data_IF_807858981129
#
_entry.id   IF_807858981129
#
_cell.length_a   1.000
_cell.length_b   1.000
_cell.length_c   1.000
_cell.angle_alpha   90.00
_cell.angle_beta   90.00
_cell.angle_gamma   90.00
#
_symmetry.space_group_name_H-M   'P 1'
#
loop_
_entity.id
_entity.type
_entity.pdbx_description
1 polymer ?
#
# COMPACT_ATOMS: atom_id res chain seq x y z
N UNK A 1 20.32 -30.02 -19.99
CA UNK A 1 20.73 -29.52 -18.50
C UNK A 1 19.71 -29.99 -17.41
N UNK A 2 20.29 -30.98 -16.46
CA UNK A 2 19.20 -31.23 -15.29
C UNK A 2 19.01 -30.19 -14.43
N UNK A 3 17.53 -30.10 -14.58
CA UNK A 3 16.79 -29.16 -13.81
C UNK A 3 16.90 -29.10 -12.32
N UNK A 4 17.52 -28.00 -11.67
CA UNK A 4 17.96 -27.65 -10.44
C UNK A 4 16.18 -27.74 -9.77
N UNK A 5 16.47 -28.60 -9.14
CA UNK A 5 15.15 -29.05 -7.99
C UNK A 5 14.56 -27.70 -7.20
N UNK A 6 13.37 -27.22 -7.87
CA UNK A 6 12.89 -25.79 -7.06
C UNK A 6 12.08 -26.09 -5.87
N UNK A 7 12.79 -25.72 -4.85
CA UNK A 7 11.89 -26.24 -3.33
C UNK A 7 10.64 -25.50 -3.13
N UNK A 8 9.31 -26.53 -3.04
CA UNK A 8 8.00 -25.77 -3.07
C UNK A 8 7.83 -24.74 -1.62
N UNK A 9 7.37 -23.79 -2.08
CA UNK A 9 6.82 -22.39 -0.80
C UNK A 9 5.27 -22.69 -1.00
N UNK A 10 4.75 -23.38 -0.29
CA UNK A 10 3.63 -23.05 0.14
C UNK A 10 3.08 -22.02 0.94
N UNK A 11 1.46 -21.82 0.57
CA UNK A 11 0.72 -20.39 1.04
C UNK A 11 0.57 -20.82 2.35
N UNK A 12 0.83 -19.37 3.09
CA UNK A 12 0.59 -19.80 4.60
C UNK A 12 -1.00 -19.03 4.86
N UNK A 13 -1.85 -20.16 5.07
CA UNK A 13 -3.24 -19.42 5.26
C UNK A 13 -3.79 -19.70 6.35
N UNK A 14 -4.88 -18.62 7.54
CA UNK A 14 -5.14 -19.39 8.68
C UNK A 14 -6.08 -19.40 8.45
N UNK A 15 -6.81 -18.78 8.09
CA UNK A 15 -8.57 -18.27 7.73
C UNK A 15 -8.68 -18.43 6.03
N UNK A 16 -9.54 -19.39 5.59
CA UNK A 16 -9.68 -19.50 4.06
C UNK A 16 -10.92 -19.29 3.62
N UNK A 17 -11.45 -18.80 2.32
CA UNK A 17 -11.91 -18.09 2.06
C UNK A 17 -13.49 -18.44 2.38
N UNK A 18 -13.81 -19.19 3.06
CA UNK A 18 -15.29 -19.79 3.70
C UNK A 18 -15.43 -19.10 5.22
N UNK A 19 -14.38 -18.47 5.84
CA UNK A 19 -14.35 -18.21 7.23
C UNK A 19 -14.12 -19.08 8.38
N UNK A 20 -13.33 -20.29 7.62
CA UNK A 20 -13.23 -21.11 8.40
C UNK A 20 -11.57 -21.59 9.07
N UNK A 21 -11.07 -21.74 10.20
CA UNK A 21 -9.58 -22.02 10.37
C UNK A 21 -9.41 -23.20 9.31
N UNK A 22 -8.47 -22.72 8.49
CA UNK A 22 -7.43 -23.90 7.88
C UNK A 22 -6.27 -24.29 9.13
N UNK A 23 -5.61 -23.40 9.65
CA UNK A 23 -4.80 -23.95 11.10
C UNK A 23 -5.32 -22.92 11.89
N UNK A 24 -4.70 -23.14 13.36
CA UNK A 24 -4.82 -22.39 14.36
C UNK A 24 -4.12 -20.75 14.32
N UNK A 25 -5.11 -20.02 14.98
CA UNK A 25 -4.60 -18.66 14.87
C UNK A 25 -3.51 -18.57 15.87
N UNK A 26 -2.32 -17.77 15.71
CA UNK A 26 -1.37 -17.66 16.93
C UNK A 26 -1.32 -17.06 17.34
N UNK A 27 -1.08 -16.93 18.70
CA UNK A 27 -0.76 -16.36 20.23
C UNK A 27 -0.60 -15.19 19.40
N UNK A 28 0.79 -15.08 18.72
CA UNK A 28 0.51 -13.61 18.13
C UNK A 28 -0.30 -12.17 17.64
N UNK A 29 -1.57 -13.11 17.61
CA UNK A 29 -2.27 -12.30 16.77
C UNK A 29 -3.85 -12.28 17.58
N UNK A 30 -3.92 -11.47 18.67
CA UNK A 30 -5.15 -11.55 19.47
C UNK A 30 -6.35 -11.23 18.44
N UNK A 31 -7.43 -11.83 18.77
CA UNK A 31 -8.77 -11.62 18.19
C UNK A 31 -8.94 -9.88 18.11
N UNK A 32 -8.49 -8.88 19.19
CA UNK A 32 -9.01 -7.72 19.16
C UNK A 32 -8.27 -7.30 18.35
N UNK A 33 -6.99 -7.39 17.59
CA UNK A 33 -6.44 -7.20 16.62
C UNK A 33 -6.80 -7.69 15.35
N UNK A 34 -7.64 -8.53 14.83
CA UNK A 34 -8.38 -9.17 13.58
C UNK A 34 -9.49 -8.16 13.82
N UNK A 35 -10.13 -8.22 14.78
CA UNK A 35 -10.97 -6.65 15.43
C UNK A 35 -10.57 -5.65 14.23
N UNK A 36 -9.65 -4.90 15.10
CA UNK A 36 -8.81 -3.70 14.54
C UNK A 36 -8.52 -3.73 12.95
N UNK A 37 -8.42 -4.65 12.38
CA UNK A 37 -8.10 -5.10 10.90
C UNK A 37 -9.62 -5.06 10.36
N UNK A 38 -10.62 -5.53 10.48
CA UNK A 38 -11.55 -5.72 9.79
C UNK A 38 -12.44 -4.58 9.75
N UNK A 39 -12.24 -3.50 10.86
CA UNK A 39 -12.73 -2.69 11.00
C UNK A 39 -11.90 -1.47 9.82
N UNK A 40 -10.92 -1.63 9.83
CA UNK A 40 -9.98 -0.41 8.70
C UNK A 40 -9.98 -1.23 7.33
N UNK A 41 -10.42 -2.49 7.24
CA UNK A 41 -10.70 -2.78 5.77
C UNK A 41 -11.86 -2.41 5.68
N UNK A 42 -13.03 -2.39 6.34
CA UNK A 42 -14.13 -2.15 5.47
C UNK A 42 -14.36 -0.61 5.69
N UNK A 43 -13.50 -0.07 6.62
CA UNK A 43 -13.15 1.97 6.29
C UNK A 43 -12.89 1.97 4.89
N UNK A 44 -11.48 1.64 5.04
CA UNK A 44 -10.75 1.54 3.49
C UNK A 44 -11.67 1.20 2.44
N UNK A 45 -12.47 0.64 2.17
CA UNK A 45 -13.49 0.05 1.04
C UNK A 45 -14.16 0.83 0.73
N UNK A 46 -14.80 1.30 1.98
CA UNK A 46 -15.88 2.23 1.71
C UNK A 46 -14.99 3.81 1.14
N UNK A 47 -14.11 4.23 1.60
CA UNK A 47 -13.08 5.21 1.18
C UNK A 47 -12.86 4.82 0.08
N UNK A 48 -12.71 4.05 -0.36
CA UNK A 48 -12.49 3.58 -1.80
C UNK A 48 -13.45 3.50 -2.57
N UNK A 49 -14.79 3.40 -2.60
CA UNK A 49 -15.74 3.75 -3.26
C UNK A 49 -16.28 5.24 -3.45
N UNK A 50 -15.77 6.01 -2.07
CA UNK A 50 -16.41 7.23 -2.25
C UNK A 50 -14.96 7.75 -3.64
N UNK A 51 -14.06 7.29 -3.39
CA UNK A 51 -12.46 8.42 -4.13
C UNK A 51 -12.85 7.92 -5.44
N UNK A 52 -13.52 6.64 -6.08
CA UNK A 52 -14.07 6.68 -7.00
C UNK A 52 -15.57 7.38 -7.93
N UNK A 53 -16.05 7.38 -6.77
CA UNK A 53 -17.08 8.26 -6.94
C UNK A 53 -16.48 9.66 -7.26
N UNK A 54 -15.75 10.27 -6.70
CA UNK A 54 -15.25 11.95 -6.71
C UNK A 54 -14.52 11.81 -8.00
N UNK A 55 -13.95 10.55 -8.12
CA UNK A 55 -12.97 10.65 -9.62
C UNK A 55 -14.13 11.06 -10.73
N UNK A 56 -15.19 10.46 -10.58
CA UNK A 56 -16.16 10.36 -11.65
C UNK A 56 -17.66 11.41 -11.92
N UNK A 57 -17.31 12.37 -10.49
CA UNK A 57 -17.77 13.57 -10.67
C UNK A 57 -16.89 14.51 -11.40
N UNK A 58 -15.70 14.43 -11.83
CA UNK A 58 -14.70 15.29 -12.10
C UNK A 58 -14.08 16.17 -10.61
N UNK A 59 -14.19 15.68 -9.40
CA UNK A 59 -14.05 16.22 -8.00
C UNK A 59 -12.28 15.53 -7.77
N UNK A 60 -12.09 14.14 -8.22
CA UNK A 60 -10.85 13.98 -7.84
C UNK A 60 -10.16 13.35 -9.66
N UNK A 61 -8.75 13.29 -9.29
CA UNK A 61 -7.60 12.97 -10.31
C UNK A 61 -8.05 11.54 -10.74
N UNK A 62 -7.22 10.87 -11.34
CA UNK A 62 -6.99 9.22 -11.86
C UNK A 62 -6.20 8.60 -10.49
N UNK A 63 -7.03 8.01 -10.10
CA UNK A 63 -7.30 7.08 -8.84
C UNK A 63 -6.90 5.62 -8.64
N UNK A 64 -6.18 5.10 -7.87
CA UNK A 64 -6.00 3.52 -8.18
C UNK A 64 -6.24 2.65 -7.28
N UNK A 65 -7.69 2.00 -6.90
CA UNK A 65 -8.07 1.65 -5.86
C UNK A 65 -7.36 0.68 -5.69
N UNK A 66 -7.50 0.78 -4.25
CA UNK A 66 -7.01 -0.92 -3.07
C UNK A 66 -7.86 -2.10 -2.87
N UNK A 67 -9.26 -1.98 -4.19
CA UNK A 67 -10.20 -3.25 -3.67
C UNK A 67 -10.11 -4.51 -3.75
N UNK A 68 -9.70 -5.23 -2.80
CA UNK A 68 -9.37 -6.65 -3.09
C UNK A 68 -8.33 -6.73 -2.08
N UNK A 69 -7.62 -6.16 -2.14
CA UNK A 69 -6.45 -5.85 -1.78
C UNK A 69 -6.14 -5.45 0.14
N UNK A 70 -6.75 -5.55 0.49
CA UNK A 70 -7.43 -4.43 1.90
C UNK A 70 -6.65 -4.55 3.09
N UNK A 71 -6.77 -6.44 2.97
CA UNK A 71 -5.83 -7.12 4.34
C UNK A 71 -4.22 -6.98 4.33
N UNK A 72 -3.56 -6.78 2.86
CA UNK A 72 -2.41 -6.76 2.82
C UNK A 72 -1.73 -5.35 3.72
N UNK A 73 -2.30 -4.38 3.13
CA UNK A 73 -2.16 -3.09 3.74
C UNK A 73 -2.19 -2.52 4.76
N UNK A 74 -3.68 -3.54 5.48
CA UNK A 74 -4.08 -3.77 7.10
C UNK A 74 -2.84 -3.68 7.86
N UNK A 75 -2.48 -5.07 7.43
CA UNK A 75 -1.89 -5.71 8.25
C UNK A 75 -0.43 -5.35 8.08
N UNK A 76 -0.35 -4.74 7.18
CA UNK A 76 0.91 -3.66 7.08
C UNK A 76 1.28 -2.66 8.61
N UNK A 77 0.07 -2.08 7.75
CA UNK A 77 0.12 -0.72 9.00
C UNK A 77 -0.49 -0.60 10.74
N UNK A 78 -1.05 -2.44 10.85
CA UNK A 78 -1.00 -2.46 12.50
C UNK A 78 -0.03 -3.40 12.99
N UNK A 79 1.23 -3.76 12.15
CA UNK A 79 2.45 -4.40 12.32
C UNK A 79 3.30 -3.35 13.04
N UNK A 80 3.62 -2.35 12.19
CA UNK A 80 4.37 -1.50 11.93
C UNK A 80 4.52 -0.93 13.86
N UNK A 81 5.69 -0.19 14.13
CA UNK A 81 5.90 0.80 15.05
C UNK A 81 5.89 2.15 14.90
N UNK A 82 5.78 3.04 15.70
CA UNK A 82 6.08 4.42 15.52
C UNK A 82 7.15 4.76 14.75
N UNK A 83 8.23 4.19 15.72
CA UNK A 83 9.28 4.89 14.77
C UNK A 83 9.95 4.10 13.59
N UNK A 84 9.21 3.05 12.57
CA UNK A 84 9.34 2.23 11.66
C UNK A 84 9.28 3.22 10.40
N UNK A 85 10.01 2.49 9.05
CA UNK A 85 9.74 3.81 8.16
C UNK A 85 9.20 3.28 7.10
N UNK A 86 7.74 3.18 6.53
CA UNK A 86 6.83 3.06 5.39
C UNK A 86 7.70 3.30 4.28
N UNK A 87 7.63 2.37 3.12
CA UNK A 87 8.20 3.07 1.85
C UNK A 87 6.90 2.66 0.82
N UNK A 88 5.51 3.17 0.92
CA UNK A 88 4.24 2.52 -0.09
C UNK A 88 4.80 2.27 -1.43
N UNK A 89 3.60 1.81 -2.34
CA UNK A 89 3.60 2.06 -4.07
C UNK A 89 2.20 2.86 -3.65
N UNK A 90 1.60 3.21 -4.68
CA UNK A 90 0.74 4.25 -4.96
C UNK A 90 -0.77 3.24 -4.58
N UNK A 91 -1.07 2.24 -3.76
CA UNK A 91 -2.12 1.49 -3.21
C UNK A 91 -1.87 1.18 -2.19
N UNK A 92 -1.13 1.50 -0.86
CA UNK A 92 -0.81 1.18 0.11
C UNK A 92 -1.85 2.25 1.34
N UNK A 93 -3.30 2.54 0.95
CA UNK A 93 -4.45 3.79 1.27
C UNK A 93 -4.26 3.14 2.48
N UNK A 94 -4.48 1.74 3.26
CA UNK A 94 -4.92 1.52 4.34
C UNK A 94 -3.84 1.58 5.57
N UNK A 95 -2.51 1.13 4.89
CA UNK A 95 -1.28 1.47 5.61
C UNK A 95 -0.84 3.06 5.85
N UNK A 96 -1.30 3.50 4.91
CA UNK A 96 -1.01 5.03 5.21
C UNK A 96 -2.04 5.71 6.70
N UNK A 97 -3.05 5.39 6.25
CA UNK A 97 -4.07 5.70 7.15
C UNK A 97 -3.62 4.87 8.50
N UNK A 98 -3.52 3.89 8.80
CA UNK A 98 -2.94 3.85 9.82
C UNK A 98 -1.53 3.77 10.98
N UNK A 99 -0.99 4.58 9.80
CA UNK A 99 0.35 5.15 9.95
C UNK A 99 0.09 6.59 10.49
N UNK A 100 -1.74 7.38 10.71
CA UNK A 100 -1.73 7.94 10.34
C UNK A 100 -1.93 9.27 9.65
N UNK A 101 -2.02 9.38 8.38
CA UNK A 101 -1.67 9.75 7.57
C UNK A 101 -3.68 10.30 7.33
N UNK A 102 -4.38 11.22 7.34
CA UNK A 102 -5.78 11.91 7.06
C UNK A 102 -5.80 11.16 6.16
N UNK A 103 -7.50 10.86 5.56
CA UNK A 103 -8.24 10.50 4.30
C UNK A 103 -7.98 11.63 2.97
N UNK A 104 -8.57 12.56 4.34
CA UNK A 104 -8.47 14.22 2.97
C UNK A 104 -6.84 14.28 2.34
N UNK A 105 -5.54 14.01 3.09
CA UNK A 105 -4.42 14.32 2.78
C UNK A 105 -4.55 13.21 1.41
N UNK A 106 -4.88 12.60 1.21
CA UNK A 106 -4.80 10.93 0.34
C UNK A 106 -5.77 11.38 -0.67
N UNK A 107 -7.02 11.67 -0.55
CA UNK A 107 -7.56 12.41 -1.64
C UNK A 107 -6.99 13.66 -2.03
N UNK A 108 -6.50 14.91 -1.59
CA UNK A 108 -5.60 15.70 -1.63
C UNK A 108 -4.89 15.30 -3.01
N UNK A 109 -3.70 13.57 -2.57
CA UNK A 109 -2.74 13.85 -3.87
C UNK A 109 -3.37 13.12 -4.77
N UNK A 110 -3.82 12.95 -4.81
CA UNK A 110 -5.10 11.92 -5.88
C UNK A 110 -6.25 13.06 -6.65
N UNK A 111 -6.14 14.03 -6.38
CA UNK A 111 -6.77 15.63 -6.49
C UNK A 111 -5.94 16.25 -7.55
N UNK A 112 -4.65 15.86 -6.75
CA UNK A 112 -3.65 16.90 -8.06
C UNK A 112 -2.44 17.74 -6.70
N UNK A 113 -3.03 17.47 -5.86
CA UNK A 113 -1.92 18.49 -4.98
C UNK A 113 -1.26 17.54 -4.10
N UNK A 114 0.05 17.62 -4.15
CA UNK A 114 1.17 17.28 -3.30
C UNK A 114 1.62 17.94 -1.90
N UNK A 115 0.44 18.68 -1.54
CA UNK A 115 0.86 19.05 0.06
C UNK A 115 -0.03 17.61 0.93
N UNK A 116 -1.10 16.82 0.32
CA UNK A 116 -1.14 15.48 -0.03
C UNK A 116 -0.19 14.61 0.73
N UNK A 117 1.16 14.62 0.01
CA UNK A 117 2.26 13.84 0.51
C UNK A 117 3.09 14.52 1.35
N UNK A 118 2.79 15.87 1.92
CA UNK A 118 3.56 16.29 2.98
C UNK A 118 3.28 15.80 4.89
N UNK A 119 3.34 14.93 5.06
CA UNK A 119 3.12 14.20 6.20
C UNK A 119 2.90 14.53 7.39
N UNK A 120 3.77 15.73 7.31
CA UNK A 120 4.35 16.54 8.73
C UNK A 120 4.69 15.41 9.38
N UNK A 121 3.71 15.88 11.13
CA UNK A 121 3.31 15.54 12.37
C UNK A 121 2.62 14.33 12.04
N UNK A 122 1.61 13.63 10.79
CA UNK A 122 1.59 12.41 10.91
C UNK A 122 2.09 11.28 10.66
N UNK A 123 2.91 11.28 10.03
CA UNK A 123 3.89 10.13 9.37
C UNK A 123 5.17 10.62 8.88
N UNK A 124 5.74 11.20 9.51
CA UNK A 124 7.13 11.98 9.42
C UNK A 124 8.23 11.12 9.08
N UNK A 125 8.28 9.75 9.68
CA UNK A 125 9.23 9.19 9.07
C UNK A 125 9.29 8.62 7.56
N UNK A 126 7.75 8.50 7.29
CA UNK A 126 7.54 7.46 5.89
C UNK A 126 7.67 8.11 4.65
N UNK A 127 7.50 7.41 3.33
CA UNK A 127 7.84 7.86 2.42
C UNK A 127 6.87 8.41 1.72
N UNK A 128 6.23 9.75 1.18
CA UNK A 128 5.07 9.57 0.56
C UNK A 128 4.88 8.99 -1.17
N UNK A 129 3.90 9.01 -1.30
CA UNK A 129 3.40 8.18 -2.91
C UNK A 129 4.47 8.09 -3.97
N UNK A 130 5.03 6.72 -4.35
CA UNK A 130 6.29 6.80 -5.25
C UNK A 130 5.38 6.13 -6.29
N UNK A 131 5.36 6.90 -7.84
CA UNK A 131 4.48 6.33 -8.94
C UNK A 131 5.53 5.70 -9.59
N UNK A 132 6.96 5.92 -9.98
CA UNK A 132 8.26 5.78 -10.50
C UNK A 132 8.30 3.87 -10.75
N UNK A 133 7.57 2.98 -11.02
CA UNK A 133 7.86 1.81 -10.44
C UNK A 133 9.02 0.84 -9.98
N UNK A 134 9.05 0.21 -9.01
CA UNK A 134 10.29 -0.39 -7.96
C UNK A 134 11.08 0.74 -7.34
N UNK A 135 10.88 1.98 -7.78
CA UNK A 135 12.11 3.23 -7.37
C UNK A 135 12.08 3.53 -5.91
N UNK A 136 11.25 3.05 -5.29
CA UNK A 136 10.92 3.32 -3.81
C UNK A 136 11.51 2.43 -2.75
N UNK A 137 11.88 1.09 -3.37
CA UNK A 137 12.90 0.18 -2.98
C UNK A 137 13.65 0.23 -2.90
N UNK A 138 14.55 0.85 -3.72
CA UNK A 138 16.40 1.73 -3.40
C UNK A 138 16.08 2.47 -2.57
N UNK A 139 15.28 3.39 -2.21
CA UNK A 139 15.11 4.16 -1.25
C UNK A 139 15.55 3.46 0.26
N UNK A 140 14.40 2.32 0.08
CA UNK A 140 13.83 1.59 1.16
C UNK A 140 15.05 1.05 1.79
N UNK A 141 16.01 0.88 0.60
CA UNK A 141 17.47 -0.31 1.24
C UNK A 141 18.35 0.72 1.77
N UNK A 142 17.86 2.33 1.34
CA UNK A 142 19.49 3.19 1.47
C UNK A 142 18.51 3.71 3.17
N UNK A 143 17.56 3.66 3.34
CA UNK A 143 16.94 4.21 4.75
C UNK A 143 17.26 3.18 5.60
N UNK A 144 17.32 1.29 5.12
CA UNK A 144 17.86 0.27 6.26
C UNK A 144 19.15 0.39 6.11
N UNK A 145 19.78 0.95 4.99
CA UNK A 145 21.23 0.91 5.12
C UNK A 145 21.68 2.02 6.49
N UNK A 146 20.83 3.31 6.63
CA UNK A 146 21.13 4.39 7.90
C UNK A 146 20.69 3.43 9.25
N UNK A 147 19.07 3.25 9.10
CA UNK A 147 19.09 2.47 10.38
C UNK A 147 20.23 1.67 10.68
N UNK A 148 20.99 0.65 10.09
CA UNK A 148 21.96 -0.19 10.44
C UNK A 148 22.97 0.25 10.92
N UNK A 149 23.54 1.48 10.09
CA UNK A 149 24.76 2.43 10.42
C UNK A 149 24.38 2.84 12.18
N UNK A 150 23.32 3.25 12.11
CA UNK A 150 23.09 4.44 13.38
C UNK A 150 23.09 3.45 14.45
N UNK A 151 22.65 2.00 13.91
CA UNK A 151 22.32 1.21 15.46
C UNK A 151 20.57 1.03 16.16
N UNK A 152 19.78 1.57 15.13
CA UNK A 152 18.37 1.86 15.31
C UNK A 152 17.98 0.94 15.42
N UNK A 153 17.05 0.20 16.48
CA UNK A 153 16.26 -0.73 16.90
C UNK A 153 14.76 -0.52 16.53
N UNK A 154 14.72 -0.08 14.57
CA UNK A 154 13.90 0.04 13.77
C UNK A 154 13.57 -0.89 12.39
N UNK A 155 12.62 -0.83 11.25
CA UNK A 155 12.77 -2.04 10.39
C UNK A 155 12.43 -0.76 9.37
N UNK A 156 12.74 -0.80 8.60
CA UNK A 156 12.33 -0.57 7.09
C UNK A 156 11.06 -1.44 6.06
N UNK A 157 9.49 -0.90 6.22
CA UNK A 157 8.96 -1.77 5.31
C UNK A 157 8.79 -0.96 3.89
N UNK A 158 8.86 -2.03 2.97
CA UNK A 158 8.33 -1.51 1.68
C UNK A 158 7.33 -2.39 1.00
N UNK A 159 6.75 -1.59 -0.08
CA UNK A 159 5.65 -2.44 -0.96
C UNK A 159 5.95 -2.06 -2.31
N UNK A 160 5.43 -2.99 -2.90
CA UNK A 160 5.13 -3.11 -4.24
C UNK A 160 4.42 -4.22 -5.16
N UNK A 161 3.95 -3.84 -6.21
CA UNK A 161 3.37 -4.80 -6.78
C UNK A 161 4.02 -5.92 -7.78
N UNK A 162 3.50 -7.02 -7.90
CA UNK A 162 4.09 -8.26 -8.95
C UNK A 162 4.39 -7.57 -10.58
N UNK A 163 4.49 -6.65 -11.01
CA UNK A 163 4.59 -5.75 -12.27
C UNK A 163 6.41 -5.13 -11.96
N UNK A 164 6.48 -4.94 -10.40
CA UNK A 164 8.10 -4.05 -9.82
C UNK A 164 8.43 -5.73 -9.93
N UNK A 165 8.37 -6.42 -9.82
CA UNK A 165 9.44 -7.55 -9.59
C UNK A 165 10.05 -8.06 -10.79
N UNK A 166 9.87 -7.22 -11.85
CA UNK A 166 10.50 -7.38 -13.06
C UNK A 166 11.36 -6.29 -13.45
N UNK A 167 11.41 -5.06 -12.38
CA UNK A 167 12.53 -4.21 -12.21
C UNK A 167 14.19 -4.45 -12.22
N UNK A 168 14.73 -3.94 -12.27
CA UNK A 168 16.27 -4.24 -11.61
C UNK A 168 16.43 -3.18 -10.40
N UNK A 169 15.77 -2.40 -9.89
CA UNK A 169 15.84 -1.74 -8.88
C UNK A 169 14.82 -3.04 -7.47
N UNK A 170 14.09 -3.16 -7.99
CA UNK A 170 13.86 -4.91 -7.05
C UNK A 170 15.02 -5.87 -6.76
N UNK A 171 15.66 -6.15 -7.78
CA UNK A 171 16.10 -6.65 -7.68
C UNK A 171 17.98 -6.60 -7.02
N UNK A 172 17.86 -5.15 -7.15
CA UNK A 172 19.33 -4.61 -6.85
C UNK A 172 18.94 -4.38 -5.00
N UNK A 173 18.03 -3.65 -4.86
CA UNK A 173 17.60 -3.71 -3.51
C UNK A 173 17.69 -4.40 -2.92
N UNK A 174 17.11 -5.58 -3.14
CA UNK A 174 16.74 -7.14 -2.38
C UNK A 174 18.31 -7.97 -1.93
N UNK A 175 19.04 -7.44 -3.43
CA UNK A 175 20.70 -8.19 -3.07
C UNK A 175 21.68 -7.46 -2.18
N UNK A 176 21.52 -6.28 -2.29
CA UNK A 176 22.18 -5.14 -1.53
C UNK A 176 21.56 -5.48 0.26
N UNK A 177 20.44 -5.52 0.55
CA UNK A 177 19.66 -5.78 1.81
C UNK A 177 19.98 -7.42 2.37
N UNK A 178 20.19 -8.10 1.08
CA UNK A 178 20.95 -9.63 1.77
C UNK A 178 22.48 -9.74 1.95
N UNK A 179 23.39 -8.92 0.98
CA UNK A 179 24.18 -9.10 1.38
C UNK A 179 25.10 -8.11 2.58
N UNK A 180 24.51 -6.75 3.01
CA UNK A 180 24.41 -5.92 4.16
C UNK A 180 23.78 -6.27 5.80
N UNK A 181 22.58 -7.30 5.14
CA UNK A 181 21.74 -7.85 6.36
C UNK A 181 21.02 -6.60 7.22
N UNK A 182 20.30 -6.13 6.10
CA UNK A 182 19.93 -5.01 6.44
C UNK A 182 17.95 -5.41 7.29
N UNK A 183 17.90 -4.62 7.71
CA UNK A 183 16.47 -4.11 8.69
C UNK A 183 15.19 -3.88 7.54
N UNK A 184 15.32 -5.18 6.55
CA UNK A 184 14.31 -4.53 5.20
C UNK A 184 12.92 -5.57 5.37
N UNK A 185 12.14 -5.00 5.37
CA UNK A 185 10.62 -5.98 5.07
C UNK A 185 10.20 -5.59 3.52
N UNK A 186 10.52 -6.64 2.67
CA UNK A 186 9.43 -6.48 1.33
C UNK A 186 8.38 -7.09 1.22
N UNK A 187 7.36 -6.51 1.15
CA UNK A 187 5.97 -7.30 0.73
C UNK A 187 5.22 -6.81 -0.60
N UNK A 188 5.17 -8.21 -1.74
CA UNK A 188 4.84 -8.01 -2.84
C UNK A 188 3.45 -8.03 -2.93
N UNK A 189 2.50 -7.42 -3.11
CA UNK A 189 1.60 -7.53 -3.13
C UNK A 189 1.47 -8.14 -4.97
N UNK A 190 1.27 -9.55 -4.43
CA UNK A 190 1.26 -10.15 -6.32
C UNK A 190 -0.71 -10.44 -6.29
N UNK A 191 -1.46 -9.34 -6.80
CA UNK A 191 -2.33 -9.32 -7.30
C UNK A 191 -2.86 -9.77 -8.84
N UNK A 192 -2.11 -10.90 -9.43
CA UNK A 192 -2.00 -10.94 -10.52
C UNK A 192 -1.97 -10.68 -12.00
N UNK A 193 -2.14 -8.92 -11.71
CA UNK A 193 -2.06 -8.53 -12.83
C UNK A 193 -0.97 -7.01 -12.74
N UNK A 194 -0.27 -6.59 -13.45
CA UNK A 194 0.71 -5.54 -14.15
C UNK A 194 -0.02 -5.07 -15.19
N UNK A 195 -1.05 -4.08 -14.68
CA UNK A 195 -2.06 -3.56 -15.89
C UNK A 195 -2.77 -4.62 -16.85
N UNK A 196 -2.60 -5.21 -18.21
CA UNK A 196 -3.03 -5.82 -18.50
C UNK A 196 -2.08 -7.36 -19.10
N UNK A 197 -0.97 -7.14 -18.22
CA UNK A 197 0.15 -8.10 -18.19
C UNK A 197 -0.18 -9.47 -17.29
N UNK A 198 -0.47 -10.18 -17.36
CA UNK A 198 -1.43 -11.40 -16.45
C UNK A 198 0.47 -12.12 -15.72
N UNK A 199 0.34 -12.45 -14.77
CA UNK A 199 1.44 -12.82 -13.72
C UNK A 199 2.26 -13.67 -14.57
N UNK A 200 1.43 -14.67 -15.48
CA UNK A 200 2.60 -15.78 -15.87
C UNK A 200 3.36 -15.11 -17.40
N UNK A 201 3.06 -13.93 -17.87
CA UNK A 201 3.83 -13.77 -18.73
C UNK A 201 4.85 -12.53 -18.00
N UNK A 202 4.33 -11.81 -16.86
CA UNK A 202 5.57 -11.12 -15.95
C UNK A 202 6.66 -11.87 -15.89
N UNK A 203 6.68 -13.23 -15.51
CA UNK A 203 8.53 -14.10 -15.07
C UNK A 203 7.93 -15.58 -15.33
N UNK A 204 8.71 -15.91 -15.48
CA UNK A 204 9.18 -17.53 -15.88
C UNK A 204 9.42 -18.41 -14.07
N UNK A 205 9.49 -17.36 -13.05
CA UNK A 205 9.64 -18.32 -11.97
C UNK A 205 8.32 -18.40 -11.38
N UNK A 206 8.21 -19.54 -10.32
CA UNK A 206 7.21 -20.72 -10.23
C UNK A 206 6.30 -19.45 -9.03
N UNK A 207 6.95 -18.58 -8.45
CA UNK A 207 6.21 -18.04 -7.24
C UNK A 207 7.08 -16.31 -7.17
N UNK A 208 6.80 -15.31 -7.02
CA UNK A 208 7.91 -14.19 -6.98
C UNK A 208 8.68 -14.34 -5.79
N UNK A 209 8.40 -15.19 -4.68
CA UNK A 209 9.07 -15.24 -3.54
C UNK A 209 10.53 -15.86 -3.58
N UNK A 210 10.63 -16.85 -4.79
CA UNK A 210 11.51 -17.50 -5.29
C UNK A 210 12.70 -16.97 -5.61
N UNK A 211 12.20 -15.61 -5.70
CA UNK A 211 13.45 -14.48 -6.24
C UNK A 211 13.96 -13.77 -4.98
N UNK A 212 14.03 -13.99 -3.91
CA UNK A 212 14.81 -13.88 -2.70
C UNK A 212 15.64 -15.01 -2.70
N UNK A 213 15.67 -16.17 -3.18
CA UNK A 213 17.18 -16.64 -2.80
C UNK A 213 18.20 -16.53 -4.30
N UNK A 214 17.83 -15.44 -5.18
CA UNK A 214 18.92 -14.74 -5.58
C UNK A 214 19.47 -13.81 -4.99
N UNK A 215 18.67 -13.36 -3.59
CA UNK A 215 19.62 -12.43 -2.69
C UNK A 215 19.93 -12.98 -1.94
N UNK A 216 19.88 -14.33 -1.33
CA UNK A 216 19.96 -15.25 -0.43
C UNK A 216 19.36 -14.65 0.91
N UNK A 217 18.06 -14.07 0.97
CA UNK A 217 17.29 -13.69 1.73
C UNK A 217 15.84 -14.39 2.19
N UNK A 218 15.45 -14.38 3.35
CA UNK A 218 14.43 -15.52 3.28
C UNK A 218 12.99 -14.83 2.96
N UNK A 219 12.16 -15.57 2.63
CA UNK A 219 10.88 -15.67 1.70
C UNK A 219 9.92 -16.34 2.38
N UNK A 220 8.46 -15.72 2.14
CA UNK A 220 7.29 -16.26 2.41
C UNK A 220 6.33 -15.85 1.56
N UNK A 221 5.18 -16.97 1.42
CA UNK A 221 4.16 -16.91 0.51
C UNK A 221 2.89 -16.63 1.62
N UNK A 222 2.48 -16.21 1.57
CA UNK A 222 0.51 -15.69 2.31
C UNK A 222 -0.24 -15.40 1.38
N UNK A 223 -1.15 -15.85 1.25
CA UNK A 223 -2.83 -15.57 1.05
C UNK A 223 -3.01 -14.02 1.60
N UNK A 224 -2.76 -13.25 0.78
CA UNK A 224 -2.92 -11.67 1.01
C UNK A 224 -4.35 -11.15 1.44
N UNK A 225 -5.05 -12.14 0.89
CA UNK A 225 -6.73 -11.98 1.57
C UNK A 225 -7.33 -12.30 2.74
N UNK A 226 -5.73 -13.42 3.30
CA UNK A 226 -6.00 -13.47 4.97
C UNK A 226 -5.34 -12.45 5.82
N UNK A 227 -6.10 -11.80 6.42
CA UNK A 227 -5.76 -10.59 7.40
C UNK A 227 -5.22 -11.84 8.34
N UNK A 228 -5.64 -12.66 9.02
CA UNK A 228 -4.90 -13.14 10.42
C UNK A 228 -3.22 -13.91 9.75
N UNK A 229 -3.03 -14.39 8.52
CA UNK A 229 -2.12 -15.25 8.07
C UNK A 229 -1.10 -14.04 7.99
N UNK A 230 -1.67 -12.45 7.45
CA UNK A 230 -0.90 -11.61 6.61
C UNK A 230 0.09 -11.07 8.31
N UNK A 231 -1.30 -10.74 9.38
CA UNK A 231 -0.20 -10.36 10.74
C UNK A 231 0.17 -11.15 10.97
N UNK A 232 0.57 -13.03 11.09
CA UNK A 232 1.04 -13.56 11.70
C UNK A 232 2.56 -13.21 10.73
N UNK A 233 2.77 -13.14 9.47
CA UNK A 233 3.92 -13.14 8.58
C UNK A 233 4.73 -12.14 8.72
N UNK A 234 3.54 -10.85 9.18
CA UNK A 234 4.59 -9.32 9.15
C UNK A 234 4.69 -9.09 10.47
N UNK A 235 4.04 -9.91 11.50
CA UNK A 235 5.23 -9.44 13.11
C UNK A 235 6.09 -10.88 13.18
N UNK A 236 6.44 -11.92 12.48
CA UNK A 236 7.30 -12.50 12.18
C UNK A 236 8.92 -12.07 11.74
N UNK A 237 8.52 -11.20 10.26
CA UNK A 237 9.51 -10.74 9.51
C UNK A 237 9.72 -9.24 10.22
N UNK A 238 9.01 -8.27 10.84
CA UNK A 238 9.86 -7.49 11.52
C UNK A 238 10.57 -7.93 13.07
N UNK A 239 10.21 -8.35 13.27
CA UNK A 239 11.30 -9.19 14.63
C UNK A 239 12.29 -9.89 14.36
N UNK A 240 12.45 -10.28 12.91
CA UNK A 240 12.97 -10.45 12.71
C UNK A 240 14.39 -9.43 12.21
N UNK A 241 13.84 -8.49 11.56
CA UNK A 241 14.14 -7.29 11.51
C UNK A 241 14.66 -6.31 12.77
N UNK A 242 14.13 -6.26 13.47
CA UNK A 242 14.69 -5.87 14.85
C UNK A 242 15.53 -6.44 15.34
N UNK A 243 15.34 -7.83 15.43
CA UNK A 243 16.48 -8.65 16.00
C UNK A 243 17.96 -8.46 14.86
N UNK A 244 18.34 -7.59 14.16
CA UNK A 244 19.18 -7.59 13.19
C UNK A 244 19.50 -8.40 12.15
N UNK A 245 18.53 -9.87 12.04
CA UNK A 245 18.78 -10.98 11.34
C UNK A 245 18.45 -11.09 9.41
N UNK A 246 18.62 -9.19 9.05
CA UNK A 246 18.58 -8.93 8.02
C UNK A 246 16.87 -8.85 6.99
N UNK A 247 16.90 -8.99 6.34
CA UNK A 247 15.80 -8.81 5.24
C UNK A 247 14.68 -9.94 5.31
N UNK A 248 13.90 -9.46 4.47
CA UNK A 248 12.68 -10.76 4.54
C UNK A 248 11.58 -10.43 3.14
N UNK A 249 11.62 -11.18 2.22
CA UNK A 249 10.64 -10.99 1.25
C UNK A 249 9.14 -11.79 1.33
N UNK A 250 8.30 -10.98 1.27
CA UNK A 250 6.94 -11.10 1.29
C UNK A 250 6.04 -11.39 0.16
N UNK A 251 5.56 -12.82 -0.52
CA UNK A 251 4.75 -12.59 -1.22
C UNK A 251 3.43 -12.68 -0.86
N UNK A 252 2.61 -11.61 -0.88
CA UNK A 252 1.43 -11.43 -0.62
C UNK A 252 0.06 -11.93 -1.54
N UNK A 253 -0.08 -13.34 -2.09
CA UNK A 253 -1.33 -13.60 -2.97
C UNK A 253 -2.52 -13.02 -2.59
N UNK A 254 -2.66 -11.93 -3.71
CA UNK A 254 -4.55 -11.66 -3.57
C UNK A 254 -4.73 -11.42 -5.24
N UNK A 255 -6.02 -10.76 -5.67
CA UNK A 255 -6.39 -10.66 -6.64
C UNK A 255 -6.97 -9.12 -6.58
N UNK A 256 -6.99 -8.30 -7.54
CA UNK A 256 -7.20 -6.89 -8.11
C UNK A 256 -8.43 -6.94 -8.62
N UNK A 257 -9.40 -6.16 -7.43
CA UNK A 257 -11.18 -7.10 -8.24
C UNK A 257 -11.29 -5.55 -8.87
N UNK A 258 -10.70 -4.44 -9.01
CA UNK A 258 -10.85 -3.68 -9.79
C UNK A 258 -10.32 -3.06 -11.16
N UNK A 259 -10.36 -2.01 -11.63
CA UNK A 259 -9.87 -1.76 -13.28
C UNK A 259 -7.99 -1.42 -12.70
N UNK A 260 -7.24 -1.52 -13.51
CA UNK A 260 -5.61 -0.86 -12.74
C UNK A 260 -5.91 0.65 -11.96
N UNK A 261 -6.94 1.52 -12.77
CA UNK A 261 -6.53 3.00 -12.34
C UNK A 261 -8.16 2.88 -13.07
N UNK A 262 -8.93 4.41 -12.21
CA UNK A 262 -10.30 5.00 -12.92
C UNK A 262 -9.57 5.35 -14.54
N UNK A 263 -8.77 4.99 -15.13
CA UNK A 263 -8.42 5.60 -16.41
C UNK A 263 -8.09 3.82 -17.42
N UNK A 264 -8.17 3.02 -16.88
CA UNK A 264 -8.14 1.78 -16.81
C UNK A 264 -9.65 0.83 -17.71
N UNK A 265 -9.80 0.35 -18.44
CA UNK A 265 -10.61 -1.01 -18.57
C UNK A 265 -10.24 -2.57 -18.75
N UNK A 266 -10.06 -3.10 -17.52
CA UNK A 266 -9.88 -4.53 -17.10
C UNK A 266 -10.63 -5.68 -18.31
N UNK A 267 -11.96 -5.10 -18.39
CA UNK A 267 -12.60 -6.44 -19.83
C UNK A 267 -12.04 -6.05 -20.80
N UNK A 268 -11.20 -5.00 -20.93
CA UNK A 268 -10.41 -5.98 -22.43
C UNK A 268 -9.13 -7.08 -22.47
N UNK A 269 -9.01 -6.94 -21.24
CA UNK A 269 -7.55 -8.02 -20.64
C UNK A 269 -8.12 -9.55 -19.73
N UNK A 270 -8.83 -9.26 -18.98
CA UNK A 270 -9.49 -10.04 -17.88
C UNK A 270 -10.61 -10.60 -18.10
N UNK A 271 -11.10 -11.62 -17.96
CA UNK A 271 -12.39 -12.49 -17.93
C UNK A 271 -13.27 -12.36 -16.94
N UNK A 272 -14.65 -12.18 -17.27
CA UNK A 272 -15.83 -12.01 -16.17
C UNK A 272 -15.59 -13.29 -15.15
N UNK A 273 -15.31 -14.26 -15.49
CA UNK A 273 -15.16 -15.77 -14.95
C UNK A 273 -14.00 -15.64 -13.72
N UNK A 274 -13.42 -15.52 -14.04
CA UNK A 274 -11.92 -15.19 -13.41
C UNK A 274 -12.15 -14.13 -12.11
N UNK A 275 -12.87 -13.27 -12.72
CA UNK A 275 -13.06 -11.91 -11.67
C UNK A 275 -14.07 -12.13 -10.70
N UNK A 276 -15.02 -13.28 -11.42
CA UNK A 276 -16.29 -13.87 -10.58
C UNK A 276 -15.68 -14.52 -8.88
N UNK A 277 -14.61 -15.54 -9.39
CA UNK A 277 -13.67 -16.23 -8.81
C UNK A 277 -12.98 -15.50 -7.78
N UNK A 278 -12.65 -14.70 -8.16
CA UNK A 278 -11.64 -14.00 -7.29
C UNK A 278 -12.75 -13.08 -5.94
N UNK A 279 -13.88 -12.98 -6.59
CA UNK A 279 -15.24 -12.28 -5.50
C UNK A 279 -15.02 -13.22 -4.02
N UNK A 280 -15.19 -14.32 -4.62
CA UNK A 280 -15.53 -15.60 -4.16
C UNK A 280 -14.34 -15.50 -2.18
N UNK A 281 -12.91 -15.26 -2.85
CA UNK A 281 -11.82 -14.91 -1.99
C UNK A 281 -11.36 -13.95 -1.25
N UNK A 282 -12.44 -12.67 -1.68
CA UNK A 282 -11.98 -11.44 -0.97
C UNK A 282 -12.03 -11.44 0.80
N UNK A 283 -10.38 -10.25 0.99
CA UNK A 283 -10.71 -10.61 2.48
C UNK A 283 -12.17 -10.07 3.42
N UNK A 284 -12.51 -9.16 3.40
CA UNK A 284 -13.68 -8.55 4.17
C UNK A 284 -14.00 -9.46 4.55
N UNK A 285 -15.51 -10.42 3.71
CA UNK A 285 -16.30 -11.21 3.73
C UNK A 285 -16.17 -12.11 4.45
N UNK A 286 -14.55 -12.68 4.39
CA UNK A 286 -13.98 -13.91 4.34
C UNK A 286 -13.38 -13.28 6.39
N UNK A 287 -12.71 -12.58 6.96
CA UNK A 287 -12.79 -12.24 8.20
C UNK A 287 -14.35 -11.64 9.04
N UNK A 288 -15.30 -11.25 7.94
CA UNK A 288 -16.59 -10.78 8.66
C UNK A 288 -16.93 -12.38 8.75
N UNK A 289 -17.44 -13.50 8.22
CA UNK A 289 -17.34 -14.57 8.46
C UNK A 289 -16.82 -15.29 9.30
N UNK A 290 -15.69 -15.26 9.77
CA UNK A 290 -15.00 -15.61 11.12
C UNK A 290 -15.55 -15.16 12.12
N UNK A 291 -15.39 -14.21 12.44
CA UNK A 291 -15.87 -13.70 13.66
C UNK A 291 -17.06 -13.78 13.61
N UNK A 292 -18.26 -13.58 13.33
CA UNK A 292 -19.47 -14.17 13.69
C UNK A 292 -19.89 -15.77 13.83
N UNK A 293 -18.66 -16.43 13.13
CA UNK A 293 -19.36 -17.39 13.96
C UNK A 293 -18.23 -18.11 15.00
N UNK A 294 -17.75 -17.18 15.48
CA UNK A 294 -16.84 -16.82 16.87
C UNK A 294 -17.37 -16.34 17.77
N UNK A 295 -18.53 -15.35 17.29
CA UNK A 295 -19.07 -14.79 18.09
C UNK A 295 -18.68 -13.63 18.88
N UNK A 296 -17.58 -13.28 18.07
CA UNK A 296 -16.90 -11.71 18.46
C UNK A 296 -17.50 -10.73 17.71
N UNK A 297 -18.45 -10.83 16.69
CA UNK A 297 -19.37 -10.10 15.71
C UNK A 297 -20.95 -10.77 15.44
N UNK A 298 -21.23 -9.35 15.42
CA UNK A 298 -22.72 -8.92 15.08
C UNK A 298 -23.70 -7.80 14.46
N UNK A 299 -24.93 -8.29 13.54
CA UNK A 299 -25.04 -7.93 13.02
C UNK A 299 -25.78 -6.28 13.30
N UNK A 300 -25.35 -5.90 14.46
CA UNK A 300 -25.80 -4.63 15.34
C UNK A 300 -24.54 -3.63 14.93
N UNK A 301 -23.32 -4.76 15.77
CA UNK A 301 -21.95 -3.94 15.24
C UNK A 301 -21.54 -3.44 13.97
N UNK A 302 -22.09 -4.53 13.08
CA UNK A 302 -21.74 -4.32 11.68
C UNK A 302 -22.55 -3.23 11.19
N UNK A 303 -23.67 -2.61 11.34
CA UNK A 303 -24.01 -1.29 11.05
C UNK A 303 -23.50 -0.04 11.78
N UNK A 304 -23.17 -0.64 13.16
CA UNK A 304 -23.18 0.76 13.80
C UNK A 304 -21.47 1.10 12.87
N UNK A 305 -20.46 0.35 12.34
CA UNK A 305 -19.04 0.06 11.95
C UNK A 305 -19.75 1.21 10.31
N UNK A 306 -20.89 0.56 9.78
CA UNK A 306 -21.12 1.23 8.18
C UNK A 306 -21.29 2.71 8.77
N UNK A 307 -21.93 3.03 9.92
CA UNK A 307 -22.35 4.22 10.09
C UNK A 307 -21.66 5.40 10.38
N UNK A 308 -20.07 4.76 11.39
CA UNK A 308 -19.03 4.88 11.64
C UNK A 308 -18.36 5.20 10.85
N UNK A 309 -18.13 4.73 9.68
CA UNK A 309 -16.88 4.78 8.31
C UNK A 309 -17.92 5.82 7.33
N UNK A 310 -18.73 6.02 7.88
CA UNK A 310 -19.90 6.86 6.02
C UNK A 310 -19.46 8.17 7.30
N UNK A 311 -19.31 8.50 8.48
CA UNK A 311 -19.21 9.66 9.10
C UNK A 311 -17.86 9.91 9.13
N UNK A 312 -16.19 9.20 9.57
CA UNK A 312 -15.32 9.05 8.91
C UNK A 312 -15.32 10.32 7.74
N UNK A 313 -15.50 9.47 6.52
CA UNK A 313 -15.27 9.78 5.26
C UNK A 313 -15.89 10.80 4.85
N UNK A 314 -17.25 11.12 5.18
CA UNK A 314 -18.04 12.34 4.86
C UNK A 314 -16.97 13.39 5.22
N UNK A 315 -16.95 13.50 6.71
CA UNK A 315 -15.93 14.54 7.70
C UNK A 315 -14.81 15.04 6.61
N UNK A 316 -14.25 13.98 6.34
CA UNK A 316 -12.69 14.09 5.41
C UNK A 316 -12.53 14.25 4.04
N UNK A 317 -13.99 13.91 3.78
CA UNK A 317 -14.56 14.81 2.17
C UNK A 317 -14.65 15.95 2.11
N UNK A 318 -15.39 16.69 2.76
CA UNK A 318 -15.52 17.50 3.53
C UNK A 318 -14.54 18.85 3.34
N UNK A 319 -13.18 17.91 4.28
CA UNK A 319 -12.05 18.85 4.69
C UNK A 319 -11.46 18.46 3.35
N UNK A 320 -11.26 17.58 2.49
CA UNK A 320 -10.79 17.52 1.30
C UNK A 320 -11.29 18.96 0.23
N UNK A 321 -12.64 18.80 0.00
CA UNK A 321 -13.07 19.88 -0.68
C UNK A 321 -12.87 21.51 0.08
N UNK A 322 -12.09 21.31 0.92
CA UNK A 322 -12.64 22.53 1.33
C UNK A 322 -11.08 23.16 1.85
N UNK A 323 -10.10 22.13 0.82
CA UNK A 323 -8.64 22.90 0.93
C UNK A 323 -8.44 24.01 -0.10
N UNK A 324 -7.40 24.32 0.27
CA UNK A 324 -7.38 26.19 -0.04
C UNK A 324 -6.44 25.88 -1.63
N UNK A 325 -6.93 26.37 -3.04
CA UNK A 325 -5.69 26.26 -3.87
C UNK A 325 -4.83 26.55 -3.50
N UNK A 326 -3.68 25.87 -4.21
CA UNK A 326 -2.30 25.74 -4.14
C UNK A 326 -1.82 27.36 -4.82
N UNK A 327 -0.79 27.99 -4.08
CA UNK A 327 -0.39 29.48 -4.79
C UNK A 327 0.80 28.85 -5.54
N UNK A 328 0.80 29.54 -6.76
CA UNK A 328 1.79 29.74 -7.43
C UNK A 328 3.27 29.91 -7.04
N UNK A 329 3.56 30.03 -6.63
CA UNK A 329 5.27 30.20 -5.83
C UNK A 329 5.54 28.74 -4.95
N UNK A 330 4.64 28.06 -5.02
CA UNK A 330 5.02 26.41 -4.54
C UNK A 330 5.82 25.77 -5.20
N UNK A 331 5.51 26.28 -6.79
CA UNK A 331 5.93 25.10 -7.96
C UNK A 331 7.60 25.87 -7.25
N UNK A 332 7.83 26.71 -7.42
CA UNK A 332 9.42 27.34 -6.89
C UNK A 332 10.32 26.67 -5.62
N UNK A 333 9.69 27.04 -4.60
CA UNK A 333 9.70 27.20 -3.33
C UNK A 333 9.89 25.62 -2.90
N UNK A 334 9.07 24.71 -3.37
CA UNK A 334 9.77 23.30 -3.14
C UNK A 334 10.52 22.68 -4.12
N UNK A 335 11.32 23.11 -5.17
CA UNK A 335 12.19 22.54 -5.88
C UNK A 335 13.21 21.90 -5.28
N UNK A 336 13.73 23.14 -4.71
CA UNK A 336 15.27 23.36 -3.90
C UNK A 336 15.01 23.89 -2.56
N UNK A 337 15.94 23.64 -1.70
CA UNK A 337 16.41 24.22 -0.39
C UNK A 337 16.21 25.90 -0.89
N UNK A 338 16.82 26.38 -1.42
CA UNK A 338 17.02 27.72 -1.93
C UNK A 338 16.45 27.99 -2.74
N UNK A 339 15.89 28.61 -3.68
CA UNK A 339 15.31 28.74 -5.40
C UNK A 339 16.95 29.62 -5.70
N UNK A 340 17.61 29.13 -6.80
CA UNK A 340 18.23 29.34 -7.42
C UNK A 340 18.48 30.47 -7.90
N UNK A 341 19.79 31.16 -7.96
CA UNK A 341 19.55 32.41 -8.81
C UNK A 341 19.26 32.70 -10.08
N UNK A 342 19.16 31.54 -10.73
CA UNK A 342 18.74 31.50 -12.18
C UNK A 342 17.08 31.22 -12.68
N UNK A 343 16.60 30.81 -11.61
CA UNK A 343 15.29 30.73 -11.59
C UNK A 343 14.72 31.98 -11.04
N UNK A 344 14.96 32.67 -10.51
CA UNK A 344 14.44 34.43 -9.44
C UNK A 344 13.27 34.98 -10.57
N UNK A 345 14.15 34.93 -11.83
CA UNK A 345 13.92 35.70 -13.00
C UNK A 345 12.44 34.78 -13.53
N UNK A 346 12.75 33.55 -13.93
CA UNK A 346 11.51 33.01 -13.76
C UNK A 346 10.46 32.75 -12.93
N UNK A 347 10.62 32.90 -11.79
CA UNK A 347 9.79 32.52 -10.84
C UNK A 347 9.16 34.05 -10.49
N UNK A 348 9.90 35.26 -10.92
CA UNK A 348 8.78 36.39 -11.22
C UNK A 348 8.23 36.51 -11.82
N UNK A 349 8.72 36.32 -13.37
CA UNK A 349 7.60 36.36 -14.30
C UNK A 349 6.34 35.57 -13.95
N UNK A 350 6.77 34.35 -13.47
CA UNK A 350 5.93 33.37 -13.40
C UNK A 350 4.21 34.05 -12.99
N UNK A 351 4.93 34.67 -11.18
CA UNK A 351 3.82 35.22 -10.03
C UNK A 351 3.08 36.51 -10.59
N UNK A 352 3.79 37.30 -11.73
CA UNK A 352 3.36 38.73 -12.20
C UNK A 352 2.33 37.87 -12.76
N UNK A 353 2.46 37.20 -13.74
CA UNK A 353 1.36 36.55 -15.20
C UNK A 353 0.44 35.87 -14.55
N UNK A 354 0.85 35.03 -13.24
CA UNK A 354 -0.12 34.64 -12.81
C UNK A 354 -1.16 35.65 -12.03
N UNK A 355 -1.11 36.60 -11.24
CA UNK A 355 -1.87 37.63 -10.69
C UNK A 355 -2.28 38.53 -12.49
N UNK A 356 -1.99 38.88 -13.01
CA UNK A 356 -2.17 39.41 -14.38
C UNK A 356 -3.50 38.71 -14.43
N UNK A 357 -3.15 37.53 -14.74
CA UNK A 357 -4.58 36.43 -15.25
C UNK A 357 -5.56 36.07 -14.42
N UNK A 358 -5.31 36.55 -12.94
CA UNK A 358 -5.91 36.06 -11.84
C UNK A 358 -7.19 37.09 -11.64
N UNK A 359 -6.88 38.50 -12.23
CA UNK A 359 -7.74 39.45 -12.11
C UNK A 359 -8.95 39.21 -13.23
N UNK A 360 -8.26 38.46 -13.67
CA UNK A 360 -9.64 38.07 -14.85
C UNK A 360 -10.00 36.46 -14.20
N UNK A 361 -11.24 36.99 -13.68
CA UNK A 361 -12.38 35.52 -13.12
C UNK A 361 -11.67 34.39 -14.09
N UNK A 362 -11.60 33.21 -13.87
CA UNK A 362 -11.78 31.89 -14.49
C UNK A 362 -12.69 31.80 -13.70
N UNK A 363 -13.94 31.94 -14.62
CA UNK A 363 -15.26 31.29 -14.31
C UNK A 363 -15.20 29.82 -14.97
N UNK A 364 -15.51 28.38 -14.40
CA UNK A 364 -15.59 27.26 -14.53
C UNK A 364 -17.21 26.91 -13.66
#
# INVERSE_FOLDING_TARGET
MKQIPIPDLPVHCVINAQGTLAQAISASVPVDELLRAYRNMVLIRQFDKKAVALQRTGQLGTYASSLGQEAISTAIGLSMRDQDVFAPYYRDTAAQYLRGVPLHKLLAYWGGDETGNHFGEFASQDLPNCVPIATQLSHAAGIATAVKIRAEKRAVVVTCGDGATSRGDFYESINLAGVWQLPLVVVVNNNQWAISVPRHLQTAAPTIAHKAYAAGIPCQRVDGNDAAAMLEVMHAALERAYCGKGATLIEAISYRLCDHTTADDATRYRSSDELNHAWENEPIKRLQTWLHQNGHWNEEKEKALFAECASIIDAEVDRYLQLPSQIPEDFFDYLFDDVPWAMQAQRQQFIERFHQRGGAQHGR
#
